data_IF_253770508542
#
_entry.id   IF_253770508542
#
_cell.length_a   1.000
_cell.length_b   1.000
_cell.length_c   1.000
_cell.angle_alpha   90.00
_cell.angle_beta   90.00
_cell.angle_gamma   90.00
#
_symmetry.space_group_name_H-M   'P 1'
#
loop_
_entity.id
_entity.type
_entity.pdbx_description
1 polymer ?
#
# COMPACT_ATOMS: atom_id res chain seq x y z
N UNK A 1 70.28 -30.27 -3.11
CA UNK A 1 70.12 -31.35 -4.26
C UNK A 1 69.75 -32.56 -2.98
N UNK A 2 68.74 -33.30 -3.83
CA UNK A 2 67.81 -32.70 -5.22
C UNK A 2 66.52 -33.63 -4.43
N UNK A 3 65.05 -34.09 -4.86
CA UNK A 3 64.32 -34.51 -6.28
C UNK A 3 63.12 -34.04 -5.93
N UNK A 4 62.72 -33.06 -7.33
CA UNK A 4 61.12 -33.38 -7.78
C UNK A 4 60.48 -34.43 -8.30
N UNK A 5 59.47 -35.10 -7.35
CA UNK A 5 58.45 -35.59 -8.70
C UNK A 5 57.05 -35.31 -7.85
N UNK A 6 56.27 -34.52 -9.52
CA UNK A 6 54.89 -34.41 -9.22
C UNK A 6 54.62 -35.52 -9.78
N UNK A 7 53.44 -36.01 -9.17
CA UNK A 7 52.55 -36.96 -10.18
C UNK A 7 51.00 -36.43 -10.13
N UNK A 8 50.65 -35.85 -10.89
CA UNK A 8 49.19 -36.12 -11.41
C UNK A 8 48.05 -36.69 -11.28
N UNK A 9 47.26 -36.61 -10.29
CA UNK A 9 46.17 -37.62 -10.75
C UNK A 9 44.73 -36.78 -10.80
N UNK A 10 44.39 -36.84 -12.20
CA UNK A 10 43.31 -36.61 -12.55
C UNK A 10 42.45 -37.88 -12.43
N UNK A 11 41.02 -37.87 -11.99
CA UNK A 11 40.42 -38.68 -11.86
C UNK A 11 38.86 -37.85 -12.50
N UNK A 12 38.11 -38.17 -13.75
CA UNK A 12 36.94 -37.37 -14.44
C UNK A 12 35.57 -38.19 -13.54
N UNK A 13 34.63 -37.10 -13.29
CA UNK A 13 33.53 -37.33 -13.42
C UNK A 13 32.29 -38.12 -12.08
N UNK A 14 31.88 -37.84 -11.26
CA UNK A 14 30.40 -37.84 -11.19
C UNK A 14 30.06 -36.66 -11.80
N UNK A 15 28.54 -36.85 -12.71
CA UNK A 15 27.58 -35.80 -13.50
C UNK A 15 26.95 -36.07 -12.59
N UNK A 16 27.09 -35.34 -11.04
CA UNK A 16 25.64 -35.61 -10.00
C UNK A 16 24.60 -34.33 -10.97
N UNK A 17 23.96 -34.40 -11.95
CA UNK A 17 22.39 -34.42 -12.53
C UNK A 17 21.64 -33.91 -10.66
N UNK A 18 22.34 -33.22 -9.78
CA UNK A 18 21.61 -32.00 -9.08
C UNK A 18 20.75 -31.32 -9.72
N UNK A 19 19.21 -31.72 -9.61
CA UNK A 19 18.17 -31.16 -9.94
C UNK A 19 18.41 -29.64 -9.61
N UNK A 20 18.23 -28.68 -10.42
CA UNK A 20 17.69 -27.27 -10.01
C UNK A 20 16.29 -27.62 -9.31
N UNK A 21 16.21 -27.62 -7.98
CA UNK A 21 15.21 -26.78 -7.33
C UNK A 21 14.31 -26.12 -7.78
N UNK A 22 13.10 -26.15 -8.51
CA UNK A 22 12.63 -25.15 -9.07
C UNK A 22 12.01 -24.37 -7.62
N UNK A 23 12.77 -23.23 -7.51
CA UNK A 23 12.20 -22.17 -6.45
C UNK A 23 10.64 -22.01 -6.80
N UNK A 24 9.62 -22.80 -6.20
CA UNK A 24 8.93 -22.91 -6.24
C UNK A 24 8.16 -21.85 -5.14
N UNK A 25 7.91 -20.66 -5.45
CA UNK A 25 7.52 -19.97 -4.73
C UNK A 25 5.98 -20.40 -3.99
N UNK A 26 6.05 -20.27 -2.54
CA UNK A 26 5.28 -21.14 -1.80
C UNK A 26 3.34 -20.54 -2.15
N UNK A 27 2.90 -21.68 -2.78
CA UNK A 27 1.76 -21.28 -3.43
C UNK A 27 0.65 -21.83 -2.29
N UNK A 28 -0.18 -21.21 -1.81
CA UNK A 28 -0.95 -21.05 -0.30
C UNK A 28 -0.30 -20.91 0.76
N UNK A 29 0.00 -19.83 1.09
CA UNK A 29 -0.50 -19.51 2.64
C UNK A 29 -1.69 -19.89 3.21
N UNK A 30 -1.61 -21.05 3.74
CA UNK A 30 -2.37 -21.73 4.85
C UNK A 30 -2.45 -20.26 5.76
N UNK A 31 -3.92 -19.55 6.00
CA UNK A 31 -4.55 -18.75 6.81
C UNK A 31 -4.25 -19.72 8.70
N UNK A 32 -2.82 -19.54 8.74
CA UNK A 32 -2.54 -20.01 10.08
C UNK A 32 -2.86 -18.56 10.89
N UNK A 33 -3.00 -18.65 12.16
CA UNK A 33 -3.40 -17.42 13.41
C UNK A 33 -1.73 -16.58 13.16
N UNK A 34 -1.99 -15.62 12.13
CA UNK A 34 -1.09 -14.67 12.30
C UNK A 34 0.01 -14.18 13.68
N UNK A 35 0.90 -14.02 14.05
CA UNK A 35 1.51 -14.07 15.37
C UNK A 35 1.24 -12.40 16.26
N UNK A 36 -0.16 -12.50 16.51
CA UNK A 36 -0.32 -11.36 17.46
C UNK A 36 -1.29 -11.73 18.61
N UNK A 37 -1.08 -11.28 19.74
CA UNK A 37 -2.41 -11.30 21.09
C UNK A 37 -3.52 -10.93 20.81
N UNK A 38 -4.46 -11.37 19.53
CA UNK A 38 -5.88 -10.61 19.27
C UNK A 38 -6.32 -12.04 19.95
N UNK A 39 -7.58 -11.71 20.44
CA UNK A 39 -8.42 -12.81 20.85
C UNK A 39 -9.26 -13.76 19.98
N UNK A 40 -8.86 -15.14 20.05
CA UNK A 40 -9.67 -16.30 19.24
C UNK A 40 -10.67 -15.69 18.47
N UNK A 41 -10.74 -16.05 16.96
CA UNK A 41 -12.04 -15.57 16.34
C UNK A 41 -13.27 -16.06 16.50
N UNK A 42 -14.35 -15.65 16.68
CA UNK A 42 -15.50 -16.35 16.81
C UNK A 42 -16.36 -16.30 15.38
N UNK A 43 -17.19 -17.41 15.62
CA UNK A 43 -17.88 -17.31 14.32
C UNK A 43 -18.74 -16.49 14.06
N UNK A 44 -18.85 -15.80 13.15
CA UNK A 44 -20.13 -14.23 13.17
C UNK A 44 -20.21 -13.71 14.18
N UNK A 45 -18.91 -13.77 14.85
CA UNK A 45 -18.95 -13.03 16.07
C UNK A 45 -19.20 -11.19 15.92
N UNK A 46 -18.90 -10.52 14.79
CA UNK A 46 -19.29 -9.08 14.28
C UNK A 46 -20.76 -9.41 13.71
N UNK A 47 -21.84 -10.31 13.84
CA UNK A 47 -22.84 -10.20 13.10
C UNK A 47 -22.86 -9.83 11.48
N UNK A 48 -24.24 -9.21 11.31
CA UNK A 48 -24.21 -9.03 9.95
C UNK A 48 -23.62 -8.56 9.21
N UNK A 49 -22.58 -8.60 8.09
CA UNK A 49 -21.77 -7.60 7.92
C UNK A 49 -21.93 -6.77 6.92
N UNK A 50 -21.33 -5.27 6.64
CA UNK A 50 -21.89 -4.39 5.71
C UNK A 50 -21.47 -4.63 3.88
N UNK A 51 -22.83 -4.05 3.66
CA UNK A 51 -23.02 -4.88 1.86
C UNK A 51 -21.38 -4.44 1.13
N UNK A 52 -20.85 -4.97 0.63
CA UNK A 52 -20.25 -4.55 -0.46
C UNK A 52 -20.88 -3.70 -1.20
N UNK A 53 -20.52 -2.93 -2.31
CA UNK A 53 -20.85 -2.51 -3.20
C UNK A 53 -21.33 -3.04 -4.35
N UNK A 54 -22.26 -3.00 -5.39
CA UNK A 54 -23.10 -4.33 -5.86
C UNK A 54 -22.21 -4.19 -7.32
N UNK A 55 -22.34 -5.30 -7.25
CA UNK A 55 -21.47 -6.04 -8.56
C UNK A 55 -22.54 -5.42 -9.96
N UNK A 56 -21.44 -4.42 -10.57
CA UNK A 56 -21.61 -3.21 -11.59
C UNK A 56 -21.67 -4.22 -12.75
N UNK A 57 -22.75 -4.91 -13.02
CA UNK A 57 -23.20 -5.95 -14.34
C UNK A 57 -23.16 -4.89 -15.54
N UNK A 58 -22.26 -4.43 -16.13
CA UNK A 58 -21.90 -3.91 -17.84
C UNK A 58 -22.33 -5.39 -18.49
N UNK A 59 -23.25 -4.62 -19.88
CA UNK A 59 -23.66 -5.90 -20.32
C UNK A 59 -22.50 -5.94 -21.80
N UNK A 60 -21.36 -5.91 -21.07
CA UNK A 60 -20.38 -6.16 -22.19
C UNK A 60 -20.04 -7.87 -22.68
N UNK A 61 -19.93 -7.98 -24.11
CA UNK A 61 -19.42 -8.93 -24.69
C UNK A 61 -17.47 -9.32 -23.84
N UNK A 62 -17.21 -9.12 -22.61
CA UNK A 62 -15.87 -9.38 -22.98
C UNK A 62 -15.70 -10.45 -22.11
N UNK A 63 -14.71 -10.97 -22.45
CA UNK A 63 -14.05 -12.61 -22.62
C UNK A 63 -12.93 -12.53 -20.88
N UNK A 64 -13.04 -13.45 -20.01
CA UNK A 64 -12.37 -13.57 -18.94
C UNK A 64 -12.04 -15.06 -18.94
N UNK A 65 -10.21 -14.99 -19.04
CA UNK A 65 -9.72 -16.62 -18.42
C UNK A 65 -8.91 -16.56 -17.48
N UNK A 66 -8.88 -17.39 -17.12
CA UNK A 66 -8.05 -17.77 -15.57
C UNK A 66 -7.14 -18.69 -16.16
N UNK A 67 -6.29 -18.27 -16.50
CA UNK A 67 -4.82 -19.06 -17.01
C UNK A 67 -3.28 -19.54 -16.00
N UNK A 68 -4.48 -19.33 -14.58
CA UNK A 68 -3.70 -19.45 -13.28
C UNK A 68 -4.08 -20.29 -12.31
N UNK A 69 -3.87 -21.30 -11.73
CA UNK A 69 -4.32 -21.95 -10.01
C UNK A 69 -4.94 -20.81 -9.32
N UNK A 70 -6.21 -21.60 -9.00
CA UNK A 70 -7.30 -20.83 -7.82
C UNK A 70 -6.60 -21.06 -6.45
N UNK A 71 -6.38 -20.91 -5.28
CA UNK A 71 -6.35 -21.42 -3.90
C UNK A 71 -7.57 -21.91 -3.67
N UNK A 72 -7.16 -23.26 -2.84
CA UNK A 72 -8.15 -24.20 -2.12
C UNK A 72 -8.83 -22.84 -0.92
N UNK A 73 -9.45 -22.80 -0.92
CA UNK A 73 -10.00 -22.15 0.49
C UNK A 73 -10.80 -23.25 1.61
N UNK A 74 -10.61 -22.91 3.00
CA UNK A 74 -11.37 -23.23 4.00
C UNK A 74 -12.43 -23.05 4.05
N UNK A 75 -13.26 -23.76 4.77
CA UNK A 75 -14.66 -23.41 4.95
C UNK A 75 -15.06 -22.17 5.71
N UNK A 76 -13.82 -21.84 6.88
CA UNK A 76 -14.77 -20.78 7.26
C UNK A 76 -13.08 -19.30 7.11
N UNK A 77 -13.34 -18.63 6.42
CA UNK A 77 -12.30 -17.40 6.40
C UNK A 77 -12.68 -15.97 7.34
N UNK A 78 -11.07 -15.37 7.46
CA UNK A 78 -11.12 -15.00 8.69
C UNK A 78 -11.77 -13.50 8.07
N UNK A 79 -12.96 -12.91 8.20
CA UNK A 79 -13.01 -11.17 8.53
C UNK A 79 -12.28 -10.36 9.18
N UNK A 80 -11.57 -9.32 9.41
CA UNK A 80 -11.31 -8.36 9.75
C UNK A 80 -11.38 -7.09 10.68
N UNK A 81 -11.97 -6.08 11.75
CA UNK A 81 -12.52 -5.02 11.94
C UNK A 81 -10.88 -4.31 12.44
N UNK A 82 -10.68 -3.32 11.58
CA UNK A 82 -9.97 -1.96 12.10
C UNK A 82 -11.07 -1.52 13.33
N UNK A 83 -10.50 -0.98 14.48
CA UNK A 83 -10.84 0.08 15.71
C UNK A 83 -10.98 1.24 15.26
N UNK A 84 -11.88 1.82 15.22
CA UNK A 84 -11.78 3.49 14.73
C UNK A 84 -11.70 4.06 15.02
N UNK A 85 -10.70 4.89 15.65
CA UNK A 85 -9.89 5.85 16.18
C UNK A 85 -10.23 6.63 17.31
N UNK A 86 -11.67 6.46 17.85
CA UNK A 86 -12.12 7.02 19.24
C UNK A 86 -11.16 6.34 20.29
N UNK A 87 -10.88 7.05 21.17
CA UNK A 87 -10.53 6.33 22.77
C UNK A 87 -11.72 5.84 23.36
N UNK A 88 -11.38 4.68 24.03
CA UNK A 88 -11.93 3.79 24.63
C UNK A 88 -12.58 4.78 26.23
N UNK A 89 -13.10 4.07 27.13
CA UNK A 89 -14.05 4.95 27.81
C UNK A 89 -12.71 5.25 29.15
N UNK A 90 -11.69 4.23 28.86
CA UNK A 90 -10.68 4.06 30.01
C UNK A 90 -9.97 5.34 29.25
N UNK A 91 -9.39 5.39 28.24
CA UNK A 91 -8.58 6.40 27.65
C UNK A 91 -9.08 7.84 27.79
N UNK A 92 -10.58 7.92 27.64
CA UNK A 92 -10.84 8.83 27.37
C UNK A 92 -11.08 9.51 28.92
N UNK A 93 -11.71 8.99 29.78
CA UNK A 93 -11.36 9.16 31.53
C UNK A 93 -9.70 9.63 31.99
N UNK A 94 -8.91 8.80 31.18
CA UNK A 94 -7.27 9.03 31.93
C UNK A 94 -6.93 10.52 30.66
N UNK A 95 -7.32 11.16 29.73
CA UNK A 95 -7.38 12.07 28.93
C UNK A 95 -7.94 13.12 29.54
N UNK A 96 -9.00 12.89 30.11
CA UNK A 96 -10.27 13.62 30.52
C UNK A 96 -9.50 14.80 31.90
N UNK A 97 -9.24 13.16 32.52
CA UNK A 97 -8.53 13.55 33.91
C UNK A 97 -7.27 14.69 33.82
N UNK A 98 -6.75 14.50 32.91
CA UNK A 98 -5.39 14.83 32.45
C UNK A 98 -5.21 16.56 32.16
N UNK A 99 -6.69 16.73 30.86
CA UNK A 99 -6.54 18.20 30.96
C UNK A 99 -7.94 18.80 32.00
N UNK A 100 -7.84 18.00 33.26
CA UNK A 100 -8.27 18.68 34.01
C UNK A 100 -10.04 18.61 34.21
N UNK A 101 -10.39 18.19 33.41
CA UNK A 101 -12.24 18.08 33.04
C UNK A 101 -12.93 16.89 34.22
N UNK A 102 -13.85 17.91 35.12
CA UNK A 102 -14.17 16.77 36.12
C UNK A 102 -14.75 15.43 36.12
N UNK A 103 -14.82 14.05 36.38
CA UNK A 103 -14.81 13.06 35.56
C UNK A 103 -16.49 13.09 36.13
N UNK A 104 -17.38 13.89 36.71
CA UNK A 104 -18.62 13.95 36.78
C UNK A 104 -19.31 14.99 35.92
N UNK A 105 -18.53 15.55 34.98
CA UNK A 105 -19.18 16.15 33.83
C UNK A 105 -19.40 15.72 32.45
N UNK A 106 -18.72 14.41 32.39
CA UNK A 106 -18.95 13.64 31.52
C UNK A 106 -19.89 12.50 31.33
N UNK A 107 -20.74 12.24 31.98
CA UNK A 107 -22.22 11.86 32.38
C UNK A 107 -21.65 10.21 32.01
N UNK A 108 -22.99 9.53 32.24
CA UNK A 108 -22.82 7.75 31.77
C UNK A 108 -22.28 7.65 30.74
N UNK A 109 -22.24 8.18 29.53
CA UNK A 109 -22.04 8.07 28.36
C UNK A 109 -21.45 8.74 27.37
N UNK A 110 -19.98 8.99 28.37
CA UNK A 110 -19.25 10.62 27.02
C UNK A 110 -18.63 9.00 26.01
N UNK A 111 -18.35 9.93 25.19
CA UNK A 111 -18.41 9.67 22.97
C UNK A 111 -17.11 10.86 23.10
N UNK A 112 -16.61 9.82 22.43
CA UNK A 112 -14.85 10.75 21.85
C UNK A 112 -15.49 10.60 19.82
N UNK A 113 -15.71 11.86 19.96
CA UNK A 113 -16.09 11.99 18.18
C UNK A 113 -14.70 12.35 17.70
N UNK A 114 -13.86 13.45 18.35
CA UNK A 114 -12.43 13.74 17.88
C UNK A 114 -11.38 14.01 18.00
N UNK A 115 -10.20 13.69 18.06
CA UNK A 115 -9.14 14.28 19.29
C UNK A 115 -7.97 14.27 18.03
N UNK A 116 -6.97 15.42 18.11
CA UNK A 116 -5.78 16.09 17.55
C UNK A 116 -4.64 16.31 18.90
N UNK A 117 -3.65 16.05 18.35
CA UNK A 117 -2.51 16.42 19.09
C UNK A 117 -0.90 16.51 18.33
N UNK A 118 -0.33 17.49 18.63
CA UNK A 118 0.47 18.21 17.94
C UNK A 118 2.06 18.17 19.12
N UNK A 119 3.13 17.76 18.49
CA UNK A 119 4.49 17.78 19.19
C UNK A 119 5.68 18.38 18.66
N UNK A 120 6.70 18.64 18.96
CA UNK A 120 7.64 18.52 17.97
C UNK A 120 9.03 17.69 19.18
N UNK A 121 9.71 16.92 18.21
CA UNK A 121 10.66 15.95 18.39
C UNK A 121 12.19 16.29 18.35
N UNK A 122 13.18 15.71 19.15
CA UNK A 122 14.57 16.28 19.44
C UNK A 122 15.32 16.12 17.94
N UNK A 123 14.27 16.24 16.70
CA UNK A 123 15.22 16.10 15.29
C UNK A 123 14.78 17.57 14.59
N UNK A 124 13.53 18.38 15.55
CA UNK A 124 12.85 19.25 14.93
C UNK A 124 11.68 18.68 13.69
N UNK A 125 11.35 17.60 13.79
CA UNK A 125 10.03 17.62 12.89
C UNK A 125 8.86 17.96 14.17
N UNK A 126 7.94 18.83 13.53
CA UNK A 126 6.67 19.03 14.05
C UNK A 126 5.56 17.76 13.48
N UNK A 127 5.64 16.89 14.54
CA UNK A 127 4.39 15.96 14.50
C UNK A 127 2.84 16.21 14.67
N UNK A 128 1.97 15.88 14.29
CA UNK A 128 0.56 16.05 14.57
C UNK A 128 -0.02 14.43 14.02
N UNK A 129 -1.03 14.34 15.41
CA UNK A 129 -2.24 13.01 15.04
C UNK A 129 -3.52 13.40 14.93
N UNK A 130 -4.43 13.31 13.72
CA UNK A 130 -5.67 13.22 13.62
C UNK A 130 -6.21 12.22 13.78
N UNK A 131 -7.49 12.07 14.34
CA UNK A 131 -8.23 10.53 14.67
C UNK A 131 -9.03 11.02 13.21
N UNK A 132 -9.56 11.86 12.79
CA UNK A 132 -10.36 11.44 11.66
C UNK A 132 -9.62 10.76 10.65
N UNK A 133 -8.72 10.45 10.21
CA UNK A 133 -7.87 9.80 9.64
C UNK A 133 -7.27 8.77 10.12
N UNK A 134 -6.73 8.53 11.47
CA UNK A 134 -6.47 7.82 11.90
C UNK A 134 -4.56 7.65 11.86
N UNK A 135 -4.00 9.51 11.10
CA UNK A 135 -2.98 9.28 10.91
C UNK A 135 -1.77 9.87 11.92
N UNK A 136 -0.47 9.61 11.68
CA UNK A 136 0.14 10.96 12.15
C UNK A 136 0.88 11.32 10.54
N UNK A 137 1.26 12.74 11.13
CA UNK A 137 1.52 13.45 9.96
C UNK A 137 2.70 14.35 10.34
N UNK A 138 3.82 14.50 9.77
CA UNK A 138 4.83 15.00 10.30
C UNK A 138 5.58 16.26 8.90
N UNK A 139 6.30 17.21 9.66
CA UNK A 139 7.05 18.46 8.71
C UNK A 139 8.53 18.60 9.32
N UNK A 140 9.68 19.14 8.93
CA UNK A 140 10.54 19.65 9.19
C UNK A 140 10.42 20.98 9.83
N UNK A 141 10.55 21.86 10.71
CA UNK A 141 9.82 23.49 11.16
C UNK A 141 11.50 23.98 10.34
N UNK A 142 11.08 25.11 9.76
CA UNK A 142 12.39 26.14 9.38
C UNK A 142 13.11 25.46 8.29
N UNK A 143 13.00 24.24 7.41
CA UNK A 143 13.44 24.20 6.36
C UNK A 143 13.00 24.94 5.14
N UNK A 144 13.23 26.15 4.53
CA UNK A 144 12.84 27.06 3.41
C UNK A 144 12.56 25.82 2.21
N UNK A 145 11.59 26.18 1.69
CA UNK A 145 10.61 25.43 1.03
C UNK A 145 11.53 26.12 -0.40
N UNK A 146 12.15 25.64 -0.91
CA UNK A 146 12.67 26.18 -2.29
C UNK A 146 12.69 24.64 -3.18
N UNK A 147 12.11 24.40 -4.56
CA UNK A 147 12.77 23.74 -5.41
C UNK A 147 13.90 24.08 -6.05
N UNK A 148 15.02 22.70 -6.07
CA UNK A 148 16.07 22.97 -7.57
C UNK A 148 16.35 21.75 -7.53
N UNK A 149 16.73 21.66 -8.63
CA UNK A 149 17.21 20.53 -9.20
C UNK A 149 18.24 19.56 -9.09
N UNK A 150 17.87 18.58 -9.47
CA UNK A 150 19.00 17.13 -9.32
C UNK A 150 19.45 16.65 -10.94
N UNK A 151 20.62 15.95 -10.97
CA UNK A 151 21.15 15.08 -12.06
C UNK A 151 20.48 14.10 -12.25
N UNK A 152 19.74 13.33 -11.43
CA UNK A 152 19.72 12.32 -10.60
C UNK A 152 18.80 11.57 -9.79
N UNK A 153 17.86 10.33 -10.01
CA UNK A 153 17.00 10.09 -8.75
C UNK A 153 17.96 8.87 -8.51
N UNK A 154 17.84 8.34 -7.28
CA UNK A 154 18.62 6.86 -6.31
C UNK A 154 17.61 6.08 -7.05
N UNK A 155 18.58 4.47 -6.83
CA UNK A 155 17.30 3.44 -7.06
C UNK A 155 16.53 3.07 -6.20
N UNK A 156 15.43 2.50 -6.62
CA UNK A 156 14.73 1.86 -5.89
C UNK A 156 15.23 1.24 -4.21
N UNK A 157 15.90 0.40 -4.62
CA UNK A 157 16.51 -0.10 -3.64
C UNK A 157 17.11 0.84 -2.07
N UNK A 158 17.32 1.96 -3.22
CA UNK A 158 17.89 3.28 -1.91
C UNK A 158 16.64 3.55 -1.21
N UNK A 159 15.77 3.65 -1.98
CA UNK A 159 14.49 4.24 -1.65
C UNK A 159 13.81 3.29 -0.11
N UNK A 160 13.70 2.07 -0.76
CA UNK A 160 13.35 1.41 0.17
C UNK A 160 14.42 1.27 1.44
N UNK A 161 15.64 1.26 1.45
CA UNK A 161 16.29 1.28 2.62
C UNK A 161 16.18 2.63 3.47
N UNK A 162 16.25 3.83 2.94
CA UNK A 162 16.10 5.25 3.07
C UNK A 162 14.40 5.14 4.28
N UNK A 163 13.65 4.43 3.19
CA UNK A 163 12.20 4.78 4.14
C UNK A 163 12.18 3.97 5.35
N UNK A 164 12.85 2.11 5.03
CA UNK A 164 12.60 1.75 6.10
C UNK A 164 13.36 2.00 7.59
N UNK A 165 14.80 2.46 7.30
CA UNK A 165 15.34 3.40 7.96
C UNK A 165 14.13 4.11 9.07
N UNK A 166 13.94 5.23 7.79
CA UNK A 166 13.60 6.19 9.09
C UNK A 166 11.96 5.93 9.63
N UNK A 167 11.61 4.65 9.38
CA UNK A 167 9.80 4.47 9.94
C UNK A 167 10.74 3.60 11.03
N UNK A 168 11.41 2.68 10.91
CA UNK A 168 12.32 2.03 12.33
C UNK A 168 13.06 3.25 13.62
N UNK A 169 13.86 3.92 12.63
CA UNK A 169 13.69 5.04 13.95
C UNK A 169 12.52 6.08 14.86
N UNK A 170 11.44 6.29 13.91
CA UNK A 170 10.46 6.99 14.79
C UNK A 170 9.75 5.41 15.45
N UNK A 171 10.05 4.19 15.53
CA UNK A 171 9.18 3.02 15.85
C UNK A 171 8.13 2.42 15.44
N UNK A 172 8.20 2.73 14.13
CA UNK A 172 7.11 2.42 12.86
C UNK A 172 6.85 0.57 12.36
N UNK A 173 5.95 0.14 13.13
CA UNK A 173 6.01 -1.04 12.66
C UNK A 173 6.38 -1.32 10.84
N UNK A 174 7.39 -1.86 9.98
CA UNK A 174 7.75 -1.98 8.99
C UNK A 174 6.77 -3.37 8.27
N UNK A 175 6.38 -4.15 8.85
CA UNK A 175 5.74 -5.69 8.62
C UNK A 175 4.16 -4.82 8.20
N UNK A 176 3.89 -3.46 8.13
CA UNK A 176 2.56 -2.54 7.79
C UNK A 176 2.78 -1.76 6.78
N UNK A 177 3.88 -2.29 5.94
CA UNK A 177 4.23 -1.30 5.08
C UNK A 177 4.53 -1.95 3.44
N UNK A 178 4.20 -2.10 2.66
CA UNK A 178 4.11 -2.84 1.42
C UNK A 178 4.25 -2.08 0.26
N UNK A 179 5.24 -2.21 -1.03
CA UNK A 179 5.03 -1.75 -2.38
C UNK A 179 5.27 -0.09 -2.22
N UNK A 180 6.63 0.30 -1.55
CA UNK A 180 7.21 0.98 -1.11
C UNK A 180 7.87 1.86 -2.73
N UNK A 181 7.57 3.18 -3.54
CA UNK A 181 7.60 2.99 -4.68
C UNK A 181 7.54 4.88 -4.47
N UNK A 182 8.41 5.36 -5.55
CA UNK A 182 8.37 6.93 -5.75
C UNK A 182 6.97 7.22 -6.77
N UNK A 183 6.27 7.69 -6.68
CA UNK A 183 4.54 7.77 -6.49
C UNK A 183 4.41 7.62 -8.22
N UNK A 184 3.54 7.07 -8.62
CA UNK A 184 3.37 6.34 -9.66
C UNK A 184 3.25 7.48 -11.02
N UNK A 185 2.65 8.31 -10.89
CA UNK A 185 2.59 9.53 -11.68
C UNK A 185 4.65 10.20 -12.08
N UNK A 186 4.74 10.29 -11.02
CA UNK A 186 6.16 11.21 -10.54
C UNK A 186 7.51 10.04 -11.48
N UNK A 187 6.78 8.72 -11.55
CA UNK A 187 8.36 7.75 -11.65
C UNK A 187 8.00 7.54 -13.41
N UNK A 188 6.28 7.07 -13.77
CA UNK A 188 6.19 7.72 -15.28
C UNK A 188 6.39 8.87 -16.10
N UNK A 189 6.49 9.97 -15.08
CA UNK A 189 7.14 11.07 -16.27
C UNK A 189 8.29 11.17 -16.11
N UNK A 190 8.92 10.34 -15.09
CA UNK A 190 10.58 10.19 -15.43
C UNK A 190 11.13 9.52 -16.38
N UNK A 191 10.35 8.38 -16.51
CA UNK A 191 10.72 7.41 -16.79
C UNK A 191 10.19 8.03 -19.00
N UNK A 192 9.33 8.69 -18.99
CA UNK A 192 8.90 8.86 -20.37
C UNK A 192 9.61 9.93 -20.49
N UNK A 193 10.48 11.11 -19.75
CA UNK A 193 11.74 12.25 -20.01
C UNK A 193 13.05 11.60 -20.39
N UNK A 194 13.40 10.45 -19.48
CA UNK A 194 14.80 9.53 -19.95
C UNK A 194 14.74 9.47 -21.34
N UNK A 195 13.49 8.63 -21.71
CA UNK A 195 13.10 8.26 -23.30
C UNK A 195 13.36 9.81 -24.24
N UNK A 196 12.96 11.08 -24.15
CA UNK A 196 12.48 12.32 -25.26
C UNK A 196 13.44 13.14 -24.57
N UNK A 197 13.55 13.97 -23.40
CA UNK A 197 14.43 15.00 -23.23
C UNK A 197 15.40 15.17 -21.61
N UNK A 198 14.73 14.35 -21.15
CA UNK A 198 15.82 13.95 -19.69
C UNK A 198 15.59 15.02 -18.72
N UNK A 199 14.41 16.34 -18.80
CA UNK A 199 14.20 16.84 -18.30
C UNK A 199 13.10 17.46 -17.62
N UNK A 200 12.63 18.54 -16.76
CA UNK A 200 11.78 19.59 -16.39
C UNK A 200 11.05 20.08 -17.03
N UNK A 201 10.17 20.40 -17.58
CA UNK A 201 9.55 21.53 -18.32
C UNK A 201 9.37 22.79 -17.50
N UNK A 202 9.51 24.00 -18.91
CA UNK A 202 8.98 25.40 -18.35
C UNK A 202 8.12 25.67 -17.23
N UNK A 203 7.01 25.01 -17.95
CA UNK A 203 5.50 25.29 -16.77
C UNK A 203 5.84 24.31 -15.77
N UNK A 204 5.79 23.16 -15.33
CA UNK A 204 6.32 22.14 -14.19
C UNK A 204 6.72 23.21 -13.02
N UNK A 205 8.66 23.43 -13.38
CA UNK A 205 9.01 24.18 -12.35
C UNK A 205 9.06 25.57 -12.53
N UNK A 206 7.55 26.06 -13.20
CA UNK A 206 7.10 27.42 -12.43
C UNK A 206 5.98 27.05 -11.43
N UNK A 207 4.76 25.73 -11.22
CA UNK A 207 4.20 25.35 -10.91
C UNK A 207 4.86 24.42 -9.44
N UNK A 208 6.40 23.89 -9.46
CA UNK A 208 6.88 23.52 -8.44
C UNK A 208 7.40 24.84 -7.46
N UNK A 209 7.77 25.66 -7.55
CA UNK A 209 8.14 27.16 -7.51
C UNK A 209 6.91 27.95 -6.59
N UNK A 210 5.39 27.68 -7.22
CA UNK A 210 4.42 28.21 -6.58
C UNK A 210 3.59 27.41 -5.38
N UNK A 211 3.95 26.48 -5.27
CA UNK A 211 3.73 25.45 -4.26
C UNK A 211 4.04 26.27 -2.65
N UNK A 212 3.14 26.14 -2.04
CA UNK A 212 3.18 26.80 -0.70
C UNK A 212 3.37 25.84 0.44
N UNK A 213 3.41 24.54 0.19
CA UNK A 213 3.93 23.80 1.41
C UNK A 213 3.76 22.11 0.48
N UNK A 214 4.71 21.44 1.58
CA UNK A 214 5.24 20.11 1.23
C UNK A 214 4.08 19.02 0.51
N UNK A 215 2.88 19.07 0.99
CA UNK A 215 2.08 17.89 0.67
C UNK A 215 1.32 18.28 -0.71
N UNK A 216 1.60 19.88 -1.02
CA UNK A 216 1.05 20.10 -2.58
C UNK A 216 1.06 19.36 -3.64
N UNK A 217 2.98 18.92 -3.44
CA UNK A 217 3.82 18.19 -4.36
C UNK A 217 3.51 17.09 -4.59
N UNK A 218 2.70 15.96 -3.31
CA UNK A 218 1.94 14.73 -3.87
C UNK A 218 0.48 14.83 -4.63
N UNK A 219 -0.21 16.51 -5.01
CA UNK A 219 -0.90 16.29 -6.02
C UNK A 219 -1.10 16.64 -7.26
N UNK A 220 0.27 17.72 -7.53
CA UNK A 220 0.87 17.41 -8.67
C UNK A 220 1.27 16.10 -9.25
N UNK A 221 0.62 16.08 -11.00
CA UNK A 221 0.27 15.26 -11.94
C UNK A 221 1.58 15.42 -12.79
N UNK A 222 2.41 15.18 -12.71
CA UNK A 222 4.20 15.69 -14.25
C UNK A 222 3.63 15.30 -15.30
N UNK A 223 2.69 14.47 -15.33
CA UNK A 223 2.33 13.99 -16.99
C UNK A 223 1.44 14.83 -17.52
N UNK A 224 0.94 15.40 -17.20
CA UNK A 224 0.09 16.65 -17.58
C UNK A 224 0.76 17.61 -18.81
N UNK A 225 2.57 18.02 -18.22
CA UNK A 225 3.10 18.95 -18.29
C UNK A 225 3.53 18.50 -19.55
N UNK A 226 3.19 19.23 -21.14
CA UNK A 226 3.82 18.69 -21.88
C UNK A 226 5.42 19.36 -22.47
N UNK A 227 5.83 18.95 -22.93
CA UNK A 227 7.12 19.45 -23.24
C UNK A 227 7.34 20.71 -24.53
N UNK A 228 7.41 22.13 -24.02
CA UNK A 228 6.97 23.15 -25.36
C UNK A 228 8.12 23.84 -25.90
N UNK A 229 9.50 23.03 -26.02
CA UNK A 229 10.60 23.87 -26.57
C UNK A 229 11.29 24.21 -25.43
N UNK A 230 12.61 23.54 -25.26
CA UNK A 230 14.21 23.88 -25.13
C UNK A 230 15.11 22.83 -24.89
N UNK A 231 15.51 22.60 -26.08
CA UNK A 231 16.98 21.57 -25.82
C UNK A 231 17.42 22.23 -24.59
N UNK A 232 17.06 20.54 -23.33
CA UNK A 232 18.05 20.69 -22.26
C UNK A 232 19.48 20.67 -22.42
N UNK A 233 20.33 20.98 -21.87
CA UNK A 233 21.57 20.53 -21.79
C UNK A 233 22.38 19.34 -20.78
N UNK A 234 21.74 19.31 -19.55
CA UNK A 234 21.53 18.59 -18.96
C UNK A 234 20.21 17.97 -17.99
N UNK A 235 20.69 16.51 -17.33
CA UNK A 235 19.58 15.72 -17.06
C UNK A 235 19.02 16.50 -15.82
N UNK A 236 17.72 16.85 -15.37
CA UNK A 236 17.10 18.05 -14.36
C UNK A 236 16.16 17.68 -13.79
N UNK A 237 15.94 16.86 -12.77
CA UNK A 237 14.55 16.55 -11.94
C UNK A 237 14.76 17.11 -10.42
N UNK A 238 13.63 17.17 -10.34
CA UNK A 238 13.33 18.19 -8.92
C UNK A 238 13.80 17.44 -7.70
N UNK A 239 14.63 17.87 -6.71
CA UNK A 239 15.49 17.55 -5.52
C UNK A 239 14.23 17.08 -4.48
N UNK A 240 12.98 17.13 -4.24
CA UNK A 240 12.34 16.59 -3.45
C UNK A 240 11.48 14.99 -3.90
N UNK A 241 11.24 13.97 -3.44
CA UNK A 241 10.66 12.54 -3.91
C UNK A 241 9.45 12.86 -3.48
N UNK A 242 8.21 12.57 -4.03
CA UNK A 242 6.91 12.03 -3.17
C UNK A 242 7.44 10.24 -3.19
N UNK A 243 7.04 9.91 -2.25
CA UNK A 243 6.88 8.46 -1.82
C UNK A 243 5.92 7.93 -1.27
N UNK A 244 5.67 6.91 -2.01
CA UNK A 244 4.11 6.01 -1.33
C UNK A 244 4.56 4.70 -1.13
N UNK A 245 3.80 4.57 -0.25
CA UNK A 245 3.42 2.96 0.55
C UNK A 245 2.14 2.69 0.38
N UNK A 246 1.80 1.08 0.43
CA UNK A 246 0.34 0.47 0.50
C UNK A 246 -0.27 0.72 1.65
N UNK A 247 -1.19 0.58 2.07
CA UNK A 247 -1.66 0.50 3.42
C UNK A 247 -2.22 -1.34 3.33
N UNK A 248 -1.35 -1.68 5.04
CA UNK A 248 -1.31 -3.07 5.03
C UNK A 248 -1.89 -3.21 6.61
N UNK A 249 -2.76 -4.41 6.53
CA UNK A 249 -3.05 -5.04 8.02
C UNK A 249 -3.20 -7.00 7.49
N UNK A 250 -2.40 -7.20 8.85
CA UNK A 250 -2.26 -8.89 8.86
C UNK A 250 -1.35 -9.13 7.42
N UNK A 251 -0.34 -8.44 6.98
CA UNK A 251 0.56 -8.36 6.28
C UNK A 251 -0.18 -8.56 4.40
N UNK A 252 -1.57 -7.72 4.69
CA UNK A 252 -2.22 -8.27 3.05
C UNK A 252 -2.67 -6.41 2.76
N UNK A 253 -2.47 -6.14 1.24
CA UNK A 253 -2.91 -4.64 1.03
C UNK A 253 -4.12 -4.37 1.21
N UNK A 254 -5.12 -3.22 1.76
CA UNK A 254 -6.19 -3.16 1.47
C UNK A 254 -6.28 -2.29 -0.04
N UNK A 255 -7.36 -2.96 -1.12
CA UNK A 255 -7.82 -2.66 -2.25
C UNK A 255 -8.78 -1.97 -2.20
N UNK A 256 -9.26 -1.10 -3.64
CA UNK A 256 -10.86 -0.52 -3.52
C UNK A 256 -11.61 -2.09 -4.33
N UNK A 257 -12.55 -1.68 -4.99
CA UNK A 257 -13.12 -2.41 -5.82
C UNK A 257 -12.92 -3.05 -7.42
N UNK A 258 -11.83 -1.98 -7.39
CA UNK A 258 -11.45 -2.42 -9.00
C UNK A 258 -9.84 -3.08 -8.93
N UNK A 259 -9.16 -3.25 -7.15
CA UNK A 259 -7.85 -3.96 -7.12
C UNK A 259 -7.04 -2.81 -7.49
N UNK A 260 -7.15 -1.55 -6.90
CA UNK A 260 -6.60 -0.39 -7.00
C UNK A 260 -6.25 -0.20 -5.23
N UNK A 261 -4.69 -0.43 -5.03
CA UNK A 261 -4.72 -0.22 -3.47
C UNK A 261 -4.78 1.14 -2.91
N UNK A 262 -5.11 0.81 -1.67
CA UNK A 262 -5.10 2.36 -0.88
C UNK A 262 -3.47 2.54 -0.50
N UNK A 263 -3.30 4.08 -0.39
CA UNK A 263 -2.31 4.49 0.39
C UNK A 263 -2.22 4.66 2.02
N UNK A 264 -0.94 3.88 2.12
CA UNK A 264 -1.22 3.62 3.72
C UNK A 264 -0.58 4.66 4.49
N UNK A 265 0.98 5.29 3.53
CA UNK A 265 1.37 6.80 3.97
C UNK A 265 1.95 7.19 2.51
N UNK A 266 2.61 8.57 2.62
CA UNK A 266 3.26 9.48 1.95
C UNK A 266 4.39 9.85 2.34
N UNK A 267 5.82 9.77 1.93
CA UNK A 267 6.80 10.71 2.53
C UNK A 267 7.45 11.73 1.11
N UNK A 268 8.22 12.89 2.02
CA UNK A 268 8.75 13.40 0.72
C UNK A 268 10.45 13.44 1.21
N UNK A 269 11.02 13.04 0.47
CA UNK A 269 12.07 12.90 0.64
C UNK A 269 13.03 14.07 0.32
N UNK A 270 13.74 14.77 0.47
CA UNK A 270 14.98 15.90 0.01
C UNK A 270 16.39 15.24 -0.61
N UNK A 271 16.61 15.39 -1.46
CA UNK A 271 17.87 14.70 -2.06
C UNK A 271 19.07 15.80 -1.59
N UNK A 272 18.78 16.69 -1.42
CA UNK A 272 19.83 17.35 -0.90
C UNK A 272 20.13 17.49 0.44
N UNK A 273 19.28 17.37 1.04
CA UNK A 273 19.99 17.39 3.05
C UNK A 273 19.72 15.45 3.38
N UNK A 274 19.49 14.79 2.42
CA UNK A 274 19.06 13.58 2.37
C UNK A 274 18.05 12.96 3.91
N UNK A 275 17.13 13.97 4.07
CA UNK A 275 16.32 13.67 4.83
C UNK A 275 14.40 13.49 4.32
N UNK A 276 13.90 13.19 5.00
CA UNK A 276 12.49 13.21 4.92
C UNK A 276 12.29 14.81 5.49
N UNK A 277 11.54 15.48 4.70
CA UNK A 277 11.04 16.77 4.86
C UNK A 277 9.51 16.94 5.81
N UNK A 278 9.01 15.94 5.02
CA UNK A 278 7.33 16.04 4.96
C UNK A 278 6.72 14.46 4.98
N UNK A 279 5.94 14.14 5.46
CA UNK A 279 4.93 13.04 5.49
C UNK A 279 3.88 12.43 6.10
N UNK A 280 3.21 11.73 5.80
CA UNK A 280 1.78 11.05 6.60
C UNK A 280 1.75 9.48 6.45
N UNK A 281 1.55 9.08 7.59
CA UNK A 281 1.36 7.81 7.48
C UNK A 281 0.45 7.62 8.06
N UNK A 282 -0.69 5.96 8.01
CA UNK A 282 -1.79 5.39 8.60
C UNK A 282 -1.09 4.80 9.95
N UNK A 283 -1.38 4.81 11.06
CA UNK A 283 -1.14 4.13 12.08
C UNK A 283 -1.94 2.44 12.03
N UNK A 284 -0.63 1.61 12.53
CA UNK A 284 -1.17 0.23 12.44
C UNK A 284 -1.78 -0.26 13.49
N UNK A 285 -3.38 -0.68 13.80
CA UNK A 285 -4.17 -1.01 14.61
C UNK A 285 -4.43 -2.00 15.15
N UNK A 286 -4.76 -2.92 16.50
CA UNK A 286 -4.99 -4.29 16.89
C UNK A 286 -6.11 -4.35 16.30
N UNK A 287 -5.91 -5.18 15.49
CA UNK A 287 -7.70 -5.35 14.82
C UNK A 287 -8.31 -7.01 15.36
N UNK A 288 -9.25 -6.85 15.35
CA UNK A 288 -10.46 -7.90 15.85
C UNK A 288 -10.32 -8.94 14.82
N UNK A 289 -10.80 -9.94 14.68
CA UNK A 289 -10.89 -11.09 14.00
C UNK A 289 -12.57 -12.06 13.96
N UNK A 290 -13.49 -12.11 13.42
CA UNK A 290 -14.21 -13.07 13.04
C UNK A 290 -13.83 -14.02 12.28
N UNK A 291 -14.71 -15.24 12.26
CA UNK A 291 -14.54 -16.40 11.27
C UNK A 291 -16.23 -16.15 10.28
N UNK A 292 -16.23 -15.96 9.06
CA UNK A 292 -17.39 -16.26 8.30
C UNK A 292 -17.67 -17.55 7.48
N UNK A 293 -18.48 -17.56 7.19
CA UNK A 293 -18.69 -18.74 5.85
C UNK A 293 -18.30 -18.36 3.90
N UNK A 294 -16.63 -19.24 4.06
CA UNK A 294 -15.84 -18.81 3.16
C UNK A 294 -16.83 -19.20 1.64
N UNK A 295 -16.77 -18.87 0.37
CA UNK A 295 -17.16 -19.37 -1.09
C UNK A 295 -16.70 -20.31 -1.14
N UNK A 296 -17.19 -21.24 -2.04
CA UNK A 296 -16.33 -22.59 -2.78
C UNK A 296 -15.78 -21.86 -4.08
N UNK A 297 -14.59 -22.80 -4.26
CA UNK A 297 -13.43 -22.21 -5.62
C UNK A 297 -14.24 -22.13 -6.59
N UNK A 298 -15.65 -23.15 -6.63
CA UNK A 298 -16.84 -23.08 -7.78
C UNK A 298 -17.23 -21.53 -7.89
N UNK A 299 -18.20 -20.94 -6.94
CA UNK A 299 -18.85 -19.65 -6.51
C UNK A 299 -17.23 -18.65 -6.65
N UNK A 300 -15.70 -18.86 -6.19
CA UNK A 300 -14.74 -17.78 -7.03
C UNK A 300 -14.38 -18.07 -8.12
N UNK A 301 -14.41 -18.97 -8.80
CA UNK A 301 -14.26 -18.84 -10.38
C UNK A 301 -15.31 -18.54 -11.29
N UNK A 302 -16.66 -18.83 -10.63
CA UNK A 302 -17.74 -18.12 -11.76
C UNK A 302 -17.40 -16.55 -11.34
N UNK A 303 -17.40 -16.14 -10.29
CA UNK A 303 -17.30 -14.58 -9.91
C UNK A 303 -15.67 -14.37 -10.52
N UNK A 304 -14.92 -14.39 -10.76
CA UNK A 304 -13.99 -13.96 -11.61
C UNK A 304 -13.67 -14.13 -13.01
N UNK A 305 -14.56 -14.79 -13.21
CA UNK A 305 -15.45 -14.92 -15.08
C UNK A 305 -16.31 -14.07 -15.16
N UNK A 306 -17.48 -12.99 -14.27
CA UNK A 306 -18.14 -12.13 -14.40
C UNK A 306 -17.37 -10.96 -13.67
N UNK A 307 -15.82 -10.56 -13.93
CA UNK A 307 -15.56 -9.58 -13.41
C UNK A 307 -15.48 -9.11 -11.83
N UNK A 308 -15.79 -9.77 -11.00
CA UNK A 308 -16.02 -9.75 -9.30
C UNK A 308 -17.11 -8.51 -9.23
N UNK A 309 -16.57 -7.63 -8.41
CA UNK A 309 -16.92 -6.41 -7.73
C UNK A 309 -16.89 -5.12 -9.20
N UNK A 310 -16.38 -5.36 -10.00
CA UNK A 310 -16.19 -4.42 -11.14
C UNK A 310 -17.09 -4.68 -12.12
N UNK A 311 -17.62 -6.16 -12.08
CA UNK A 311 -18.42 -6.55 -13.51
C UNK A 311 -17.83 -6.87 -14.75
N UNK A 312 -18.49 -7.27 -15.82
CA UNK A 312 -17.78 -7.86 -17.14
C UNK A 312 -17.14 -6.45 -17.79
N UNK A 313 -16.19 -6.79 -18.02
CA UNK A 313 -15.25 -5.28 -18.73
C UNK A 313 -15.24 -5.45 -20.31
N UNK A 314 -14.96 -4.81 -21.44
CA UNK A 314 -14.78 -4.78 -22.34
C UNK A 314 -13.20 -5.82 -23.22
N UNK A 315 -13.29 -6.51 -23.87
CA UNK A 315 -12.34 -6.98 -24.93
C UNK A 315 -12.04 -8.39 -24.09
N UNK A 316 -10.90 -8.92 -24.35
CA UNK A 316 -10.46 -10.29 -23.42
C UNK A 316 -9.59 -9.70 -22.20
N UNK A 317 -9.29 -10.39 -21.17
CA UNK A 317 -8.50 -10.60 -20.21
C UNK A 317 -8.13 -11.97 -19.92
N UNK A 318 -6.87 -11.95 -20.26
CA UNK A 318 -6.23 -13.22 -19.39
C UNK A 318 -5.60 -12.57 -18.21
N UNK A 319 -5.95 -13.76 -17.05
CA UNK A 319 -5.48 -13.50 -15.60
C UNK A 319 -4.11 -14.81 -15.38
N UNK A 320 -3.15 -13.74 -14.97
CA UNK A 320 -1.88 -14.83 -14.88
C UNK A 320 -1.71 -15.31 -13.67
N UNK A 321 -2.07 -14.40 -12.43
CA UNK A 321 -2.20 -14.32 -10.96
C UNK A 321 -3.07 -14.09 -10.06
N UNK A 322 -3.06 -14.43 -9.17
CA UNK A 322 -4.09 -14.40 -7.96
C UNK A 322 -3.28 -14.62 -6.36
N UNK A 323 -3.90 -13.14 -5.69
CA UNK A 323 -2.88 -12.89 -4.41
C UNK A 323 -4.02 -12.77 -3.71
N UNK A 324 -4.13 -12.94 -2.18
CA UNK A 324 -5.20 -12.50 -1.15
C UNK A 324 -4.87 -10.67 -0.53
N UNK A 325 -6.00 -10.06 -0.83
CA UNK A 325 -6.30 -9.03 0.01
C UNK A 325 -7.04 -8.32 0.37
N UNK A 326 -7.28 -7.30 0.89
CA UNK A 326 -9.04 -7.02 1.79
C UNK A 326 -9.02 -5.74 1.08
N UNK A 327 -10.76 -5.90 1.28
CA UNK A 327 -11.63 -4.70 0.95
C UNK A 327 -12.31 -4.16 1.76
N UNK A 328 -12.37 -2.55 1.94
CA UNK A 328 -13.16 -1.72 3.03
C UNK A 328 -14.64 -1.52 2.51
N UNK A 329 -15.92 -2.28 2.99
CA UNK A 329 -16.61 -2.01 1.91
C UNK A 329 -17.40 -0.74 2.15
N UNK A 330 -17.08 0.48 2.42
CA UNK A 330 -17.01 1.73 2.23
C UNK A 330 -16.73 2.46 3.72
N UNK A 331 -16.52 3.63 3.95
CA UNK A 331 -16.42 4.26 5.19
C UNK A 331 -17.56 4.86 5.39
N UNK A 332 -18.64 4.26 5.64
CA UNK A 332 -19.92 4.76 6.64
C UNK A 332 -19.10 5.82 7.78
N UNK A 333 -19.14 7.02 7.92
CA UNK A 333 -18.61 7.48 9.24
C UNK A 333 -19.04 7.27 10.58
N UNK A 334 -19.35 6.05 10.50
CA UNK A 334 -19.21 5.36 12.28
C UNK A 334 -17.93 5.31 12.84
N UNK A 335 -17.99 6.32 13.82
CA UNK A 335 -16.24 6.36 14.16
C UNK A 335 -16.33 5.13 15.05
N UNK A 336 -17.02 4.14 15.04
CA UNK A 336 -16.42 2.97 15.71
C UNK A 336 -15.57 1.79 15.34
N UNK A 337 -15.34 1.95 14.06
CA UNK A 337 -14.82 0.97 12.94
C UNK A 337 -14.99 0.84 11.66
N UNK A 338 -13.88 0.44 11.27
CA UNK A 338 -13.43 -0.35 9.41
C UNK A 338 -13.92 -1.78 9.20
N UNK A 339 -14.03 -2.29 8.53
CA UNK A 339 -14.83 -3.66 8.17
C UNK A 339 -13.79 -4.05 7.00
N UNK A 340 -12.97 -5.08 7.31
CA UNK A 340 -11.98 -5.22 5.96
C UNK A 340 -12.48 -7.35 5.51
N UNK A 341 -12.79 -7.02 4.69
CA UNK A 341 -13.58 -8.25 3.82
C UNK A 341 -12.30 -9.07 3.27
N UNK A 342 -12.27 -10.24 3.14
CA UNK A 342 -11.10 -10.55 2.51
C UNK A 342 -11.27 -10.91 0.96
N UNK A 343 -10.67 -10.87 -0.05
CA UNK A 343 -10.94 -11.12 -1.38
C UNK A 343 -9.82 -11.63 -2.20
N UNK A 344 -9.77 -12.07 -2.81
CA UNK A 344 -9.12 -12.63 -4.20
C UNK A 344 -9.12 -11.49 -4.80
N UNK A 345 -7.67 -11.17 -5.46
CA UNK A 345 -7.36 -10.45 -6.85
C UNK A 345 -6.45 -11.08 -7.41
N UNK A 346 -7.55 -11.31 -8.73
CA UNK A 346 -6.93 -12.09 -10.30
C UNK A 346 -6.18 -10.76 -10.76
N UNK A 347 -4.92 -10.77 -11.31
CA UNK A 347 -4.23 -9.84 -11.86
C UNK A 347 -3.71 -10.03 -13.35
N UNK A 348 -3.89 -9.56 -14.17
CA UNK A 348 -3.33 -9.89 -15.06
C UNK A 348 -3.75 -8.73 -16.05
N UNK A 349 -3.99 -9.18 -18.00
CA UNK A 349 -3.53 -7.91 -18.61
C UNK A 349 -5.22 -8.36 -19.66
N UNK A 350 -5.43 -6.93 -19.68
CA UNK A 350 -6.95 -6.59 -20.39
C UNK A 350 -5.93 -6.47 -21.96
N UNK A 351 -6.86 -7.10 -23.30
CA UNK A 351 -6.34 -6.48 -24.18
C UNK A 351 -7.59 -5.80 -25.00
N UNK A 352 -7.73 -4.67 -25.66
CA UNK A 352 -8.94 -4.06 -25.69
C UNK A 352 -8.33 -3.11 -27.03
N UNK A 353 -9.05 -3.26 -28.45
CA UNK A 353 -8.36 -2.46 -29.44
C UNK A 353 -7.41 -2.32 -30.02
N UNK A 354 -6.45 -3.72 -29.69
CA UNK A 354 -5.01 -4.03 -29.92
C UNK A 354 -4.18 -3.27 -28.84
N UNK A 355 -4.70 -1.94 -28.21
CA UNK A 355 -3.71 -1.87 -26.73
C UNK A 355 -3.93 -2.79 -25.64
N UNK A 356 -2.88 -3.18 -24.61
CA UNK A 356 -2.70 -4.27 -23.45
C UNK A 356 -2.71 -3.66 -22.70
N UNK A 357 -3.40 -3.40 -21.38
CA UNK A 357 -3.43 -2.84 -20.17
C UNK A 357 -3.03 -3.61 -18.80
N UNK A 358 -2.69 -3.54 -17.83
CA UNK A 358 -3.02 -4.07 -16.81
C UNK A 358 -3.96 -4.01 -16.52
N UNK A 359 -5.01 -5.44 -15.62
CA UNK A 359 -5.78 -5.29 -14.85
C UNK A 359 -6.18 -6.18 -14.00
N UNK A 360 -7.00 -5.72 -12.69
CA UNK A 360 -7.72 -6.34 -11.70
C UNK A 360 -8.92 -6.74 -11.35
N UNK A 361 -9.19 -8.35 -10.87
CA UNK A 361 -10.84 -8.67 -10.62
C UNK A 361 -10.83 -8.95 -9.27
N UNK A 362 -11.61 -8.01 -8.42
CA UNK A 362 -11.31 -8.42 -6.99
C UNK A 362 -12.65 -9.10 -6.82
N UNK A 363 -12.86 -10.27 -6.17
CA UNK A 363 -13.70 -11.62 -5.41
C UNK A 363 -13.57 -11.35 -4.27
N UNK A 364 -14.44 -11.30 -3.43
CA UNK A 364 -14.59 -11.20 -2.31
C UNK A 364 -15.16 -12.58 -1.94
N UNK A 365 -14.38 -13.31 -0.65
CA UNK A 365 -14.36 -14.59 -0.42
C UNK A 365 -15.56 -15.21 0.50
N UNK A 366 -16.20 -14.23 1.04
CA UNK A 366 -17.11 -14.43 2.16
C UNK A 366 -18.67 -14.67 1.49
N UNK A 367 -19.12 -15.58 2.07
CA UNK A 367 -21.02 -15.69 1.34
C UNK A 367 -21.78 -14.37 2.20
#
# INVERSE_FOLDING_TARGET
>A
MPIKISIFIITLLFLGAGCFEATTTPIAETLGPTAGTGAVAQQEGFGTLPKLPPVTLNNNSGIIRINTTLPTLPEKILVVRVPGSGLDLTQFQNLTHAINIPIGMLGTKPTNTWYSFSWQNNEDYQWSFDSTFHQLSFFQKDQPFKINTVNQWPTQETIDQKVTNFLTSIGYDILTVQNISIQQNWLNWKLNTENTQNCISQQLNADLNELNSLDQLSNINPLDYKYTQSPCYSNNFPNYLPITFERVVDQRNIVDSIGKPQIGGTLIYDLNSQKFVYGWLTLPTEVQRSEYSAITEKEMRSSLEKGGLGGVPQGTIDISEVFFSFISPKKDNSYDYEYLIPVLVGQGKQTLNNVSSSYRIVVPLVK
#
